data_IF_378439395393
#
_entry.id   IF_378439395393
#
_cell.length_a   1.000
_cell.length_b   1.000
_cell.length_c   1.000
_cell.angle_alpha   90.00
_cell.angle_beta   90.00
_cell.angle_gamma   90.00
#
_symmetry.space_group_name_H-M   'P 1'
#
loop_
_entity.id
_entity.type
_entity.pdbx_description
1 polymer ?
#
# COMPACT_ATOMS: atom_id res chain seq x y z
N UNK A 1 -22.99 27.73 23.81
CA UNK A 1 -23.72 26.81 22.71
C UNK A 1 -23.53 28.31 21.44
N UNK A 2 -22.41 27.78 20.64
CA UNK A 2 -22.25 28.63 19.10
C UNK A 2 -23.50 27.80 17.98
N UNK A 3 -24.35 28.88 17.57
CA UNK A 3 -25.55 28.19 16.92
C UNK A 3 -24.44 27.64 15.37
N UNK A 4 -24.61 27.28 15.17
CA UNK A 4 -23.91 25.98 13.75
C UNK A 4 -24.96 26.72 12.31
N UNK A 5 -24.44 27.62 10.99
CA UNK A 5 -25.02 28.32 10.14
C UNK A 5 -25.45 26.86 9.10
N UNK A 6 -26.25 26.48 8.96
CA UNK A 6 -26.91 25.12 8.11
C UNK A 6 -26.46 25.87 6.84
N UNK A 7 -25.60 25.31 5.57
CA UNK A 7 -25.72 25.75 4.39
C UNK A 7 -26.83 25.83 3.33
N UNK A 8 -27.34 26.30 2.85
CA UNK A 8 -28.31 26.14 2.17
C UNK A 8 -28.57 25.82 0.72
N UNK A 9 -29.25 24.15 0.39
CA UNK A 9 -29.01 23.80 -0.98
C UNK A 9 -30.46 24.29 -2.02
N UNK A 10 -29.34 24.95 -3.02
CA UNK A 10 -30.30 25.18 -4.21
C UNK A 10 -29.27 24.68 -5.53
N UNK A 11 -30.23 23.76 -6.36
CA UNK A 11 -29.92 23.07 -7.58
C UNK A 11 -30.40 24.12 -8.50
N UNK A 12 -29.43 24.35 -9.55
CA UNK A 12 -29.83 24.71 -11.20
C UNK A 12 -29.15 23.40 -11.88
N UNK A 13 -30.78 22.79 -12.76
CA UNK A 13 -30.60 22.51 -13.90
C UNK A 13 -30.36 22.75 -14.93
N UNK A 14 -29.34 22.46 -16.22
CA UNK A 14 -29.27 22.48 -17.45
C UNK A 14 -27.93 22.54 -18.00
N UNK A 15 -27.29 22.07 -18.91
CA UNK A 15 -28.17 21.28 -20.19
C UNK A 15 -27.35 20.01 -20.15
N UNK A 16 -27.80 19.19 -21.24
CA UNK A 16 -27.44 17.62 -21.75
C UNK A 16 -26.84 18.21 -22.95
N UNK A 17 -25.69 17.11 -22.75
CA UNK A 17 -24.89 17.44 -24.20
C UNK A 17 -24.72 15.90 -23.89
N UNK A 18 -25.13 14.95 -25.31
CA UNK A 18 -24.88 13.57 -25.93
C UNK A 18 -23.31 13.72 -26.11
N UNK A 19 -22.63 12.64 -25.45
CA UNK A 19 -21.93 11.54 -26.92
C UNK A 19 -21.68 10.21 -26.31
N UNK A 20 -21.42 9.53 -26.99
CA UNK A 20 -22.09 7.79 -26.72
C UNK A 20 -20.52 7.11 -26.58
N UNK A 21 -20.24 6.16 -25.55
CA UNK A 21 -20.04 4.89 -25.46
C UNK A 21 -18.39 4.70 -25.45
N UNK A 22 -18.07 3.75 -24.55
CA UNK A 22 -17.60 2.23 -24.70
C UNK A 22 -17.41 2.34 -23.01
N UNK A 23 -17.85 0.69 -22.73
CA UNK A 23 -18.05 0.43 -21.34
C UNK A 23 -16.83 -0.33 -21.38
N UNK A 24 -16.22 0.00 -19.49
CA UNK A 24 -15.43 -0.66 -19.03
C UNK A 24 -16.27 -2.01 -18.27
N UNK A 25 -16.01 -3.08 -18.97
CA UNK A 25 -16.03 -4.43 -18.01
C UNK A 25 -14.80 -4.59 -16.83
N UNK A 26 -15.26 -4.47 -15.61
CA UNK A 26 -14.61 -4.94 -14.59
C UNK A 26 -15.21 -6.15 -14.11
N UNK A 27 -14.01 -7.34 -13.71
CA UNK A 27 -14.05 -8.95 -13.39
C UNK A 27 -14.93 -8.91 -11.81
N UNK A 28 -15.63 -9.89 -11.92
CA UNK A 28 -16.95 -10.68 -10.73
C UNK A 28 -16.32 -11.30 -10.15
N UNK A 29 -16.49 -11.39 -8.73
CA UNK A 29 -16.75 -12.42 -7.85
C UNK A 29 -18.03 -12.52 -7.64
N UNK A 30 -18.64 -13.56 -7.79
CA UNK A 30 -20.17 -13.93 -7.30
C UNK A 30 -20.41 -14.79 -6.12
N UNK A 31 -21.41 -14.14 -4.96
CA UNK A 31 -21.71 -15.00 -4.09
C UNK A 31 -23.25 -15.09 -4.11
N UNK A 32 -23.71 -16.05 -3.89
CA UNK A 32 -25.53 -16.33 -4.05
C UNK A 32 -26.16 -15.35 -2.73
N UNK A 33 -27.15 -14.62 -2.68
CA UNK A 33 -27.50 -14.88 -1.24
C UNK A 33 -29.27 -15.57 -1.22
N UNK A 34 -30.11 -15.71 -0.35
CA UNK A 34 -31.48 -16.07 -0.38
C UNK A 34 -32.25 -15.98 -0.66
N UNK A 35 -32.23 -14.76 -1.75
CA UNK A 35 -33.71 -14.47 -2.28
C UNK A 35 -33.21 -14.44 -4.01
N UNK A 36 -32.01 -15.12 -4.60
CA UNK A 36 -31.69 -15.83 -5.81
C UNK A 36 -31.28 -14.04 -6.75
N UNK A 37 -31.38 -13.50 -6.43
CA UNK A 37 -30.48 -12.35 -7.22
C UNK A 37 -28.61 -12.40 -6.74
N UNK A 38 -28.20 -12.73 -7.45
CA UNK A 38 -26.57 -12.49 -7.64
C UNK A 38 -26.15 -11.46 -6.68
N UNK A 39 -26.06 -10.81 -5.83
CA UNK A 39 -25.31 -9.56 -5.40
C UNK A 39 -23.85 -9.92 -6.03
N UNK A 40 -23.76 -8.84 -6.80
CA UNK A 40 -22.05 -8.78 -7.36
C UNK A 40 -21.65 -7.76 -6.15
N UNK A 41 -20.98 -8.31 -5.05
CA UNK A 41 -20.24 -7.33 -4.01
C UNK A 41 -18.88 -7.05 -4.49
N UNK A 42 -18.51 -5.83 -5.04
CA UNK A 42 -17.43 -4.91 -5.63
C UNK A 42 -16.06 -5.89 -4.44
N UNK A 43 -15.01 -6.39 -4.95
CA UNK A 43 -13.88 -6.93 -4.16
C UNK A 43 -13.47 -5.97 -3.35
N UNK A 44 -12.96 -4.93 -3.95
CA UNK A 44 -12.55 -3.54 -3.03
C UNK A 44 -14.08 -2.83 -1.72
N UNK A 45 -13.72 -2.86 -0.44
CA UNK A 45 -14.40 -1.72 -0.06
C UNK A 45 -14.10 -0.38 0.06
N UNK A 46 -15.26 0.20 0.65
CA UNK A 46 -15.14 1.81 0.84
C UNK A 46 -14.23 2.41 1.28
N UNK A 47 -13.46 3.62 1.20
CA UNK A 47 -12.70 4.08 2.37
C UNK A 47 -13.45 4.33 3.87
N UNK A 48 -14.59 4.73 3.86
CA UNK A 48 -15.16 6.32 5.20
C UNK A 48 -15.15 4.98 5.70
N UNK A 49 -14.77 4.32 6.93
CA UNK A 49 -15.32 3.23 7.87
C UNK A 49 -14.77 3.66 8.93
N UNK A 50 -15.57 2.99 10.24
CA UNK A 50 -14.70 3.57 11.24
C UNK A 50 -13.32 2.85 11.39
N UNK A 51 -12.47 3.53 12.36
CA UNK A 51 -10.85 3.19 12.38
C UNK A 51 -10.54 3.41 13.72
N UNK A 52 -9.86 2.35 14.43
CA UNK A 52 -9.38 2.46 15.95
C UNK A 52 -7.58 2.89 15.32
N UNK A 53 -7.75 3.99 16.23
CA UNK A 53 -6.17 4.46 16.01
C UNK A 53 -5.67 4.50 17.70
N UNK A 54 -4.27 4.40 17.92
CA UNK A 54 -3.83 4.15 19.11
C UNK A 54 -2.58 5.33 19.06
N UNK A 55 -2.76 5.92 19.94
CA UNK A 55 -1.46 7.09 20.01
C UNK A 55 -0.35 6.52 21.15
N UNK A 56 0.83 6.83 21.32
CA UNK A 56 1.54 6.26 22.45
C UNK A 56 3.05 7.13 21.91
N UNK A 57 4.00 7.45 22.92
CA UNK A 57 5.05 8.33 22.57
C UNK A 57 6.38 7.08 22.53
N UNK A 58 7.01 7.95 20.96
CA UNK A 58 8.19 7.23 20.74
C UNK A 58 9.51 6.33 22.41
N UNK A 59 9.33 5.02 22.41
CA UNK A 59 10.74 5.05 23.36
C UNK A 59 12.20 5.35 23.26
N UNK A 60 12.20 5.67 21.76
CA UNK A 60 13.29 6.61 21.85
C UNK A 60 13.88 7.39 21.35
N UNK A 61 12.33 8.06 21.61
CA UNK A 61 12.19 9.71 20.98
C UNK A 61 11.67 10.73 21.31
N UNK A 62 11.96 11.52 22.53
CA UNK A 62 11.03 11.93 23.61
C UNK A 62 10.00 12.95 22.97
N UNK A 63 10.56 13.86 21.44
CA UNK A 63 10.16 14.65 21.03
C UNK A 63 8.94 14.18 19.95
N UNK A 64 9.31 12.60 19.38
CA UNK A 64 7.70 12.17 18.71
C UNK A 64 6.96 11.27 19.44
N UNK A 65 5.88 11.60 18.82
CA UNK A 65 4.78 10.49 19.04
C UNK A 65 4.47 9.45 17.96
N UNK A 66 4.14 8.23 17.89
CA UNK A 66 3.39 7.43 17.01
C UNK A 66 1.55 7.45 16.98
N UNK A 67 1.38 7.85 16.37
CA UNK A 67 0.01 7.21 15.66
C UNK A 67 -0.77 6.27 14.77
N UNK A 68 -1.15 5.10 15.63
CA UNK A 68 -0.64 3.83 14.51
C UNK A 68 -2.35 3.59 14.79
N UNK A 69 -2.73 3.03 13.34
CA UNK A 69 -4.33 2.85 12.59
C UNK A 69 -3.73 0.66 13.09
N UNK A 70 -4.37 1.04 14.20
CA UNK A 70 -4.68 -0.85 14.94
C UNK A 70 -6.02 -1.53 13.89
N UNK A 71 -6.75 -1.10 13.05
CA UNK A 71 -7.98 -1.79 12.64
C UNK A 71 -7.12 -1.95 10.65
N UNK A 72 -6.04 -1.36 10.58
CA UNK A 72 -5.35 -1.85 8.89
C UNK A 72 -3.93 -3.13 9.94
N UNK A 73 -3.27 -2.29 11.04
CA UNK A 73 -2.14 -3.78 11.65
C UNK A 73 -2.55 -4.19 12.31
N UNK A 74 -3.91 -4.60 12.55
CA UNK A 74 -4.07 -6.05 13.27
C UNK A 74 -5.47 -6.83 12.12
N UNK A 75 -5.53 -6.41 10.46
CA UNK A 75 -6.27 -6.88 9.67
C UNK A 75 -5.31 -8.20 9.37
N UNK A 76 -6.31 -8.67 8.13
CA UNK A 76 -5.84 -10.06 7.67
C UNK A 76 -5.04 -10.24 6.23
N UNK A 77 -4.56 -8.63 6.02
CA UNK A 77 -4.24 -8.24 4.96
C UNK A 77 -3.18 -9.35 4.64
N UNK A 78 -2.80 -9.36 2.94
CA UNK A 78 -1.30 -9.93 2.91
C UNK A 78 -0.91 -9.78 0.95
N UNK A 79 0.03 -9.50 0.81
CA UNK A 79 0.30 -9.64 -0.66
C UNK A 79 -0.13 -10.59 -1.45
N UNK A 80 -0.77 -10.84 -2.50
CA UNK A 80 -1.33 -11.46 -3.10
C UNK A 80 -0.93 -11.99 -4.89
N UNK A 81 0.19 -10.89 -4.63
CA UNK A 81 0.80 -11.22 -6.03
C UNK A 81 1.13 -12.50 -6.89
N UNK A 82 0.99 -12.76 -7.95
CA UNK A 82 0.94 -14.15 -8.37
C UNK A 82 -0.08 -15.04 -8.11
N UNK A 83 -0.67 -14.67 -7.07
CA UNK A 83 -1.95 -15.34 -6.29
C UNK A 83 -3.14 -14.83 -6.38
N UNK A 84 -3.35 -14.00 -7.63
CA UNK A 84 -4.81 -13.52 -7.47
C UNK A 84 -5.13 -11.80 -7.43
N UNK A 85 -3.93 -11.20 -7.52
CA UNK A 85 -3.82 -9.96 -7.43
C UNK A 85 -4.04 -9.86 -9.20
N UNK A 86 -5.06 -8.47 -9.09
CA UNK A 86 -5.47 -8.05 -10.32
C UNK A 86 -4.78 -6.77 -11.25
N UNK A 87 -3.93 -6.14 -10.13
CA UNK A 87 -2.83 -5.15 -10.76
C UNK A 87 -3.51 -3.95 -10.63
N UNK A 88 -3.20 -2.70 -10.42
CA UNK A 88 -3.41 -1.24 -10.56
C UNK A 88 -3.56 -0.66 -11.95
N UNK A 89 -3.12 -1.90 -13.14
CA UNK A 89 -3.62 -1.41 -14.82
C UNK A 89 -3.90 -2.35 -15.25
N UNK A 90 -5.48 -2.28 -15.88
CA UNK A 90 -6.82 -2.59 -15.92
C UNK A 90 -5.76 -4.07 -17.36
N UNK A 91 -6.03 -5.32 -17.28
CA UNK A 91 -5.56 -6.46 -18.50
C UNK A 91 -3.82 -6.55 -18.11
N UNK A 92 -3.10 -5.88 -16.95
CA UNK A 92 -1.87 -6.18 -16.30
C UNK A 92 -1.79 -6.79 -15.38
N UNK A 93 -2.46 -7.68 -14.74
CA UNK A 93 -2.65 -8.52 -13.46
C UNK A 93 -1.41 -8.82 -12.99
N UNK A 94 -0.48 -9.41 -13.73
CA UNK A 94 1.24 -10.14 -14.04
C UNK A 94 2.25 -8.99 -13.75
N UNK A 95 1.82 -7.47 -13.83
CA UNK A 95 2.57 -6.37 -13.42
C UNK A 95 2.26 -6.09 -11.71
N UNK A 96 0.89 -6.25 -11.21
CA UNK A 96 0.97 -6.00 -9.94
C UNK A 96 1.06 -4.14 -9.73
N UNK A 97 1.63 -3.90 -8.25
CA UNK A 97 1.69 -2.19 -8.45
C UNK A 97 2.99 -1.71 -9.25
N UNK A 98 3.62 -2.53 -10.15
CA UNK A 98 4.78 -2.20 -10.43
C UNK A 98 5.00 -1.24 -11.82
N UNK A 99 3.74 -1.39 -12.18
CA UNK A 99 3.09 -0.10 -13.50
C UNK A 99 3.29 0.76 -13.74
N UNK A 100 3.56 1.89 -12.37
CA UNK A 100 3.71 3.29 -12.45
C UNK A 100 5.51 3.24 -12.37
N UNK A 101 6.67 2.44 -12.30
CA UNK A 101 7.78 2.63 -11.44
C UNK A 101 7.87 3.01 -9.96
N UNK A 102 8.56 3.43 -9.36
CA UNK A 102 8.86 3.44 -7.92
C UNK A 102 9.71 4.69 -8.13
N UNK A 103 8.98 6.00 -7.41
CA UNK A 103 9.59 7.24 -7.11
C UNK A 103 10.74 6.43 -5.92
N UNK A 104 12.23 7.55 -5.96
CA UNK A 104 12.95 7.34 -5.01
C UNK A 104 12.72 8.13 -4.08
N UNK A 105 12.56 8.31 -2.48
CA UNK A 105 12.41 9.03 -1.69
C UNK A 105 13.39 10.34 -1.61
N UNK A 106 14.76 9.99 -1.77
CA UNK A 106 15.66 11.32 -2.29
C UNK A 106 17.01 10.40 -3.02
N UNK A 107 18.38 11.24 -3.14
CA UNK A 107 19.07 10.33 -3.56
C UNK A 107 19.92 9.34 -2.72
N UNK A 108 19.94 9.47 -1.38
CA UNK A 108 20.26 8.05 -0.94
C UNK A 108 19.88 6.94 -1.37
N UNK A 109 18.27 6.94 -1.46
CA UNK A 109 17.45 5.45 -1.46
C UNK A 109 18.02 5.62 -2.83
N UNK A 110 17.87 6.16 -3.98
CA UNK A 110 18.88 6.08 -5.11
C UNK A 110 19.57 5.53 -5.37
N UNK A 111 20.94 5.70 -4.64
CA UNK A 111 22.05 5.38 -4.48
C UNK A 111 22.34 4.04 -3.91
N UNK A 112 21.21 3.51 -2.78
CA UNK A 112 21.43 2.48 -2.23
C UNK A 112 20.84 1.22 -2.99
N UNK A 113 19.93 1.33 -3.71
CA UNK A 113 18.85 1.06 -5.21
C UNK A 113 20.36 0.54 -5.92
N UNK A 114 20.75 1.89 -6.44
CA UNK A 114 22.06 1.24 -7.45
C UNK A 114 22.94 0.36 -6.68
N UNK A 115 23.37 0.24 -5.61
CA UNK A 115 24.62 -0.56 -5.40
C UNK A 115 23.86 -2.23 -5.12
N UNK A 116 22.47 -2.33 -4.74
CA UNK A 116 21.92 -3.67 -4.84
C UNK A 116 21.48 -3.75 -6.61
N UNK A 117 21.12 -2.97 -7.03
CA UNK A 117 21.19 -3.10 -8.67
C UNK A 117 22.49 -3.71 -9.88
N UNK A 118 23.55 -3.19 -9.31
CA UNK A 118 24.92 -3.45 -10.01
C UNK A 118 25.20 -4.48 -9.30
N UNK A 119 24.47 -5.53 -8.49
CA UNK A 119 24.93 -6.98 -8.77
C UNK A 119 23.51 -7.99 -9.33
N UNK A 120 22.23 -7.30 -9.38
CA UNK A 120 21.81 -7.82 -10.24
C UNK A 120 22.22 -9.12 -12.01
N UNK A 121 22.18 -9.70 -12.17
CA UNK A 121 22.53 -10.41 -13.34
C UNK A 121 21.59 -11.17 -14.77
N UNK A 122 21.77 -11.30 -15.67
CA UNK A 122 20.76 -12.03 -16.50
C UNK A 122 20.18 -12.66 -16.18
N UNK A 123 20.25 -13.98 -15.54
CA UNK A 123 19.87 -14.79 -14.85
C UNK A 123 18.68 -14.35 -13.47
N UNK A 124 18.84 -13.02 -13.19
CA UNK A 124 17.84 -12.93 -12.13
C UNK A 124 17.39 -11.72 -12.68
N UNK A 125 17.73 -11.07 -13.36
CA UNK A 125 16.61 -9.59 -14.08
C UNK A 125 16.62 -9.97 -15.67
N UNK A 126 15.25 -10.03 -16.12
CA UNK A 126 15.30 -10.41 -17.30
C UNK A 126 15.75 -9.29 -17.92
N UNK A 127 15.32 -8.16 -17.66
CA UNK A 127 15.84 -6.43 -18.56
C UNK A 127 17.33 -6.04 -17.99
N UNK A 128 18.39 -6.80 -17.70
CA UNK A 128 19.39 -6.35 -17.32
C UNK A 128 20.09 -5.30 -18.48
N UNK A 129 20.12 -6.36 -19.78
CA UNK A 129 21.19 -5.59 -21.06
C UNK A 129 20.17 -4.33 -20.99
N UNK A 130 18.96 -4.34 -21.54
CA UNK A 130 18.41 -2.97 -21.49
C UNK A 130 18.59 -2.01 -20.42
N UNK A 131 18.75 -2.51 -19.11
CA UNK A 131 18.76 -1.53 -18.06
C UNK A 131 20.30 -1.18 -17.56
N UNK A 132 21.07 -2.12 -18.42
CA UNK A 132 22.51 -2.04 -17.89
C UNK A 132 22.98 -0.59 -19.73
N UNK A 133 22.53 -0.49 -20.60
CA UNK A 133 23.32 -0.51 -21.55
C UNK A 133 22.29 1.21 -21.59
N UNK A 134 20.86 1.37 -21.35
CA UNK A 134 20.28 2.17 -21.51
C UNK A 134 19.82 3.22 -20.38
N UNK A 135 20.18 2.60 -19.19
CA UNK A 135 19.92 2.74 -17.58
C UNK A 135 18.42 2.28 -17.23
N UNK A 136 18.64 2.46 -15.59
CA UNK A 136 17.06 1.92 -15.57
C UNK A 136 16.39 2.83 -15.03
N UNK A 137 16.75 4.05 -14.82
CA UNK A 137 15.94 5.41 -14.23
C UNK A 137 15.88 5.79 -14.96
N UNK A 138 14.91 7.01 -14.65
CA UNK A 138 14.09 7.90 -15.63
C UNK A 138 13.74 9.27 -14.81
N UNK A 139 12.91 10.22 -15.44
CA UNK A 139 12.53 11.51 -15.04
C UNK A 139 11.50 11.19 -15.44
N UNK A 140 10.46 11.62 -14.33
CA UNK A 140 9.12 11.85 -14.82
C UNK A 140 8.53 13.35 -15.31
N UNK A 141 7.20 13.32 -15.59
CA UNK A 141 6.73 14.71 -16.01
C UNK A 141 6.60 15.86 -15.57
N UNK A 142 6.72 15.39 -13.78
CA UNK A 142 7.01 16.34 -12.97
C UNK A 142 8.60 17.23 -12.30
N UNK A 143 9.22 16.67 -13.27
CA UNK A 143 10.85 16.21 -12.84
C UNK A 143 11.70 15.73 -11.57
N UNK A 144 10.88 14.52 -11.08
CA UNK A 144 10.75 13.32 -10.11
C UNK A 144 12.18 12.39 -10.62
N UNK A 145 12.80 11.99 -9.72
CA UNK A 145 13.58 10.37 -10.48
C UNK A 145 13.15 9.50 -9.72
N UNK A 146 12.34 8.11 -10.30
CA UNK A 146 12.06 7.36 -10.52
C UNK A 146 12.76 6.03 -11.32
N UNK A 147 12.56 5.08 -11.07
CA UNK A 147 12.77 3.65 -11.75
C UNK A 147 11.59 3.83 -13.12
N UNK A 148 12.79 3.31 -14.16
CA UNK A 148 12.38 3.40 -15.59
C UNK A 148 11.48 2.54 -15.70
N UNK A 149 10.16 2.65 -16.42
CA UNK A 149 9.16 2.20 -16.93
C UNK A 149 9.88 1.28 -18.18
N UNK A 150 9.47 0.36 -18.66
CA UNK A 150 10.18 -0.64 -19.57
C UNK A 150 8.64 -1.71 -20.14
N UNK A 151 8.41 -1.06 -21.87
CA UNK A 151 7.23 -2.23 -21.89
C UNK A 151 5.44 -2.35 -20.76
N UNK A 152 5.84 -1.15 -20.68
CA UNK A 152 4.47 -0.73 -19.61
C UNK A 152 4.46 -1.19 -17.93
N UNK A 153 5.78 -1.48 -17.46
CA UNK A 153 5.58 -1.77 -16.34
C UNK A 153 7.32 -1.72 -15.68
N UNK A 154 7.87 -1.35 -14.31
CA UNK A 154 8.82 -0.80 -13.93
C UNK A 154 10.08 -2.35 -14.74
N UNK A 155 11.20 -1.50 -15.19
CA UNK A 155 12.41 -2.25 -15.46
C UNK A 155 13.16 -3.79 -15.20
N UNK A 156 12.56 -3.24 -13.60
CA UNK A 156 12.51 -4.66 -12.24
C UNK A 156 11.72 -5.62 -12.68
N UNK A 157 10.44 -5.69 -13.41
CA UNK A 157 9.55 -6.54 -12.90
C UNK A 157 10.12 -7.64 -13.94
N UNK A 158 10.29 -9.08 -13.61
CA UNK A 158 10.46 -10.02 -14.68
C UNK A 158 8.98 -10.69 -14.83
N UNK A 159 8.87 -10.48 -16.06
CA UNK A 159 7.33 -10.74 -16.72
C UNK A 159 7.27 -12.56 -16.37
N UNK A 160 5.84 -12.98 -15.98
CA UNK A 160 5.78 -14.69 -16.36
C UNK A 160 6.52 -15.21 -17.16
N UNK A 161 7.16 -16.58 -16.46
CA UNK A 161 8.21 -17.83 -17.35
C UNK A 161 9.21 -17.32 -17.42
N UNK A 162 9.90 -16.05 -16.99
CA UNK A 162 11.08 -16.08 -16.79
C UNK A 162 11.76 -16.97 -15.69
N UNK A 163 12.94 -16.97 -15.71
CA UNK A 163 13.95 -18.59 -15.03
C UNK A 163 13.63 -18.14 -13.50
N UNK A 164 14.05 -17.15 -13.49
CA UNK A 164 14.23 -16.35 -12.18
C UNK A 164 13.25 -16.80 -11.45
N UNK A 165 11.88 -16.31 -12.03
CA UNK A 165 10.85 -16.17 -11.19
C UNK A 165 9.85 -14.42 -11.85
N UNK A 166 8.60 -14.82 -11.48
CA UNK A 166 7.83 -13.23 -11.89
C UNK A 166 7.71 -12.82 -10.62
N UNK A 167 8.26 -11.18 -10.85
CA UNK A 167 8.04 -10.45 -10.06
C UNK A 167 9.45 -9.15 -10.03
N UNK A 168 9.53 -8.51 -8.97
CA UNK A 168 10.66 -7.48 -8.68
C UNK A 168 11.96 -8.61 -8.88
N UNK A 169 12.89 -8.12 -9.43
CA UNK A 169 14.07 -8.41 -9.86
C UNK A 169 15.05 -8.03 -8.34
N UNK A 170 14.66 -7.28 -7.63
CA UNK A 170 15.33 -6.61 -6.64
C UNK A 170 15.06 -7.49 -5.40
N UNK A 171 13.79 -7.73 -5.46
CA UNK A 171 12.89 -8.74 -4.26
C UNK A 171 13.71 -10.24 -4.72
N UNK A 172 13.85 -10.92 -5.98
CA UNK A 172 14.25 -11.79 -6.00
C UNK A 172 15.71 -11.96 -5.38
N UNK A 173 16.77 -11.07 -5.50
CA UNK A 173 17.95 -10.59 -5.39
C UNK A 173 17.67 -10.97 -3.61
N UNK A 174 17.23 -9.98 -3.17
CA UNK A 174 17.19 -10.27 -1.68
C UNK A 174 17.10 -11.62 -0.52
N UNK A 175 16.22 -12.66 -1.38
CA UNK A 175 15.78 -13.43 -1.35
C UNK A 175 16.63 -14.55 -1.30
N UNK A 176 17.52 -14.17 -2.46
CA UNK A 176 18.88 -15.09 -3.19
C UNK A 176 19.51 -14.93 -1.90
N UNK A 177 19.87 -13.51 -1.40
CA UNK A 177 21.23 -13.21 -0.47
C UNK A 177 20.60 -13.81 0.64
N UNK A 178 19.32 -14.27 1.41
CA UNK A 178 18.66 -14.06 2.44
C UNK A 178 18.76 -12.60 3.47
N UNK A 179 18.38 -12.00 2.58
CA UNK A 179 18.37 -10.58 3.32
C UNK A 179 16.24 -10.50 2.79
N UNK A 180 15.89 -9.11 3.95
CA UNK A 180 14.55 -8.95 3.80
C UNK A 180 14.83 -7.82 2.58
N UNK A 181 13.53 -7.92 1.45
CA UNK A 181 13.63 -7.51 0.25
C UNK A 181 13.88 -6.10 0.73
N UNK A 182 12.79 -5.31 1.84
CA UNK A 182 13.10 -3.85 1.85
C UNK A 182 13.99 -3.05 1.98
N UNK A 183 15.39 -3.67 2.28
CA UNK A 183 17.47 -3.99 2.30
C UNK A 183 17.38 -3.18 0.60
N UNK A 184 16.80 -3.86 -0.41
CA UNK A 184 17.28 -3.84 -1.86
C UNK A 184 16.15 -2.96 -2.77
N UNK A 185 14.95 -2.87 -2.40
CA UNK A 185 14.12 -2.15 -3.00
C UNK A 185 14.22 -0.52 -2.50
N UNK A 186 13.41 0.22 -3.92
CA UNK A 186 13.14 1.37 -3.06
C UNK A 186 12.47 1.94 -2.31
N UNK A 187 12.14 2.93 -1.68
CA UNK A 187 11.36 3.15 -0.34
C UNK A 187 10.33 2.73 -0.15
N UNK A 188 9.45 3.45 -1.55
CA UNK A 188 8.17 3.94 -2.10
C UNK A 188 7.75 2.31 -1.90
N UNK A 189 8.45 1.45 -3.10
CA UNK A 189 8.03 0.14 -3.26
C UNK A 189 8.04 -1.05 -1.97
N UNK A 190 8.81 -1.10 -0.90
CA UNK A 190 8.73 -1.59 -0.21
C UNK A 190 7.79 -1.39 1.37
N UNK A 191 7.81 -0.17 1.47
CA UNK A 191 7.07 0.47 1.89
C UNK A 191 5.65 -0.20 1.92
N UNK A 192 5.17 -0.17 1.13
CA UNK A 192 4.02 -0.37 0.37
C UNK A 192 3.24 -1.72 0.92
N UNK A 193 1.59 -2.14 1.99
CA UNK A 193 1.21 -0.59 1.96
C UNK A 193 0.74 -0.23 2.86
N UNK A 194 1.80 -0.06 3.88
CA UNK A 194 2.01 0.45 4.84
C UNK A 194 2.39 2.22 4.38
N UNK A 195 1.58 2.60 4.57
CA UNK A 195 1.58 4.45 4.92
C UNK A 195 2.19 5.19 5.37
N UNK A 196 3.66 6.06 5.81
CA UNK A 196 4.28 6.55 7.00
C UNK A 196 3.80 8.37 6.44
N UNK A 197 3.59 8.91 7.64
CA UNK A 197 2.92 10.32 7.67
C UNK A 197 3.43 10.85 8.85
N UNK A 198 3.97 12.14 8.29
CA UNK A 198 4.44 13.44 9.30
C UNK A 198 4.06 14.17 9.65
N UNK A 199 3.85 14.49 10.75
CA UNK A 199 2.92 16.32 11.15
C UNK A 199 3.42 16.71 12.61
N UNK A 200 3.90 17.71 12.54
CA UNK A 200 4.01 18.15 13.37
C UNK A 200 3.18 18.94 14.23
N UNK A 201 2.67 18.53 15.62
CA UNK A 201 1.29 19.20 16.42
C UNK A 201 2.27 20.31 17.30
N UNK A 202 1.15 21.75 18.02
CA UNK A 202 1.66 22.44 18.90
C UNK A 202 0.35 21.99 19.59
N UNK A 203 0.71 21.82 20.89
CA UNK A 203 0.04 20.93 22.14
C UNK A 203 0.02 22.58 22.74
N UNK A 204 -1.48 22.46 23.56
CA UNK A 204 -1.59 23.66 24.52
C UNK A 204 -0.88 23.77 25.25
N UNK A 205 0.43 23.29 25.99
CA UNK A 205 1.40 23.77 26.65
C UNK A 205 2.56 24.12 26.35
N UNK A 206 2.45 24.71 24.86
CA UNK A 206 3.40 25.56 24.20
C UNK A 206 4.58 24.56 23.91
N UNK A 207 4.38 23.23 23.97
CA UNK A 207 5.49 22.72 23.57
C UNK A 207 4.82 21.57 22.01
N UNK A 208 6.11 21.59 20.98
CA UNK A 208 5.37 21.15 19.83
C UNK A 208 6.10 19.36 19.99
N UNK A 209 5.27 18.36 19.10
CA UNK A 209 6.25 17.04 18.67
C UNK A 209 5.73 16.89 17.48
N UNK A 210 6.58 15.89 17.30
CA UNK A 210 6.60 15.45 15.70
C UNK A 210 5.39 13.91 15.57
N UNK A 211 4.64 13.95 15.30
CA UNK A 211 3.31 12.80 15.02
C UNK A 211 3.91 12.05 13.50
N UNK A 212 4.08 10.75 13.86
CA UNK A 212 4.80 9.79 13.08
C UNK A 212 3.10 8.95 12.79
N UNK A 213 2.90 8.97 12.04
CA UNK A 213 1.72 8.38 11.51
C UNK A 213 2.07 7.11 10.84
N UNK A 214 1.47 6.02 11.24
CA UNK A 214 1.74 4.49 10.32
C UNK A 214 0.16 3.55 10.01
N UNK A 215 -0.08 3.99 9.12
CA UNK A 215 -1.42 3.18 8.64
C UNK A 215 -1.39 2.68 7.57
N UNK A 216 -2.86 2.40 6.51
CA UNK A 216 -2.97 1.62 5.73
C UNK A 216 -2.91 2.92 3.98
N UNK A 217 -2.18 2.41 3.36
CA UNK A 217 -1.90 3.02 2.20
C UNK A 217 -3.03 2.92 0.83
N UNK A 218 -3.98 3.20 1.02
CA UNK A 218 -5.52 3.41 0.52
C UNK A 218 -5.46 4.20 -0.88
N UNK A 219 -6.18 4.13 -1.71
CA UNK A 219 -6.41 4.76 -2.75
C UNK A 219 -6.04 6.66 -2.28
N UNK A 220 -5.83 7.38 -1.26
CA UNK A 220 -6.13 8.47 -1.21
C UNK A 220 -4.61 8.39 -1.07
N UNK A 221 -3.50 7.56 -0.61
CA UNK A 221 -2.51 7.66 -0.93
C UNK A 221 -1.51 8.19 -1.80
N UNK A 222 -2.26 7.47 -3.19
CA UNK A 222 -1.87 7.85 -4.48
C UNK A 222 -2.34 9.12 -5.01
N UNK A 223 -2.97 10.04 -4.39
CA UNK A 223 -3.48 11.50 -4.14
C UNK A 223 -4.63 11.04 -5.18
N UNK A 224 -4.74 11.93 -6.24
CA UNK A 224 -6.10 12.01 -6.83
C UNK A 224 -6.22 10.58 -7.97
N UNK A 225 -4.82 10.57 -8.56
CA UNK A 225 -5.07 9.27 -9.09
C UNK A 225 -5.29 7.86 -8.57
N UNK A 226 -5.29 7.61 -7.69
CA UNK A 226 -5.52 6.48 -7.20
C UNK A 226 -6.94 6.28 -6.89
N UNK A 227 -7.80 6.81 -7.44
CA UNK A 227 -9.70 6.78 -7.64
C UNK A 227 -9.39 6.11 -8.85
N UNK A 228 -8.57 6.19 -9.85
CA UNK A 228 -8.25 5.92 -11.56
C UNK A 228 -7.41 4.52 -11.20
N UNK A 229 -6.84 3.32 -10.01
CA UNK A 229 -6.30 2.22 -10.37
C UNK A 229 -7.44 1.60 -10.53
N UNK A 230 -7.00 0.57 -11.32
CA UNK A 230 -7.66 -0.34 -11.44
C UNK A 230 -8.32 -1.63 -10.73
N UNK A 231 -7.60 -1.58 -9.20
CA UNK A 231 -8.12 -2.65 -8.40
C UNK A 231 -6.97 -2.03 -7.43
N UNK A 232 -6.91 -2.18 -5.99
CA UNK A 232 -6.00 -1.75 -5.00
C UNK A 232 -6.18 -2.53 -4.14
N UNK A 233 -5.02 -3.80 -3.50
CA UNK A 233 -4.76 -4.61 -2.48
C UNK A 233 -5.53 -4.41 -1.30
N UNK A 234 -5.33 -3.32 -1.13
CA UNK A 234 -5.46 -3.12 0.94
C UNK A 234 -7.25 -2.79 1.08
N UNK A 235 -8.07 -2.33 0.13
CA UNK A 235 -9.29 -2.20 0.06
C UNK A 235 -10.14 -4.05 -0.19
N UNK A 236 -9.44 -4.38 -1.28
CA UNK A 236 -10.12 -5.61 -1.72
C UNK A 236 -9.82 -6.56 -0.58
N UNK A 237 -11.31 -7.80 -0.55
CA UNK A 237 -11.34 -8.94 0.19
C UNK A 237 -10.72 -9.61 -0.08
N UNK A 238 -10.62 -10.22 -1.53
CA UNK A 238 -9.47 -10.92 -1.79
C UNK A 238 -8.27 -11.47 -1.02
N UNK A 239 -7.55 -9.98 -0.76
CA UNK A 239 -6.16 -9.94 -0.05
C UNK A 239 -6.37 -10.21 1.28
N UNK A 240 -7.67 -10.10 1.72
CA UNK A 240 -7.56 -10.23 3.02
C UNK A 240 -8.21 -11.46 3.66
N UNK A 241 -7.22 -12.69 4.35
CA UNK A 241 -7.30 -13.78 4.70
C UNK A 241 -5.86 -14.33 4.87
N UNK A 242 -4.83 -13.50 5.50
CA UNK A 242 -4.11 -14.44 6.11
C UNK A 242 -4.30 -14.75 7.56
N UNK A 243 -3.19 -15.93 7.65
CA UNK A 243 -3.34 -16.54 8.80
C UNK A 243 -2.74 -15.42 10.45
N UNK A 244 -1.78 -14.77 9.91
CA UNK A 244 -1.37 -13.68 10.72
C UNK A 244 -1.83 -12.25 9.70
N UNK A 245 -1.89 -11.46 11.23
CA UNK A 245 -1.88 -10.32 10.91
C UNK A 245 -1.09 -9.04 10.27
N UNK A 246 -1.11 -8.07 9.77
CA UNK A 246 -0.30 -6.98 9.24
C UNK A 246 0.96 -6.95 9.89
N UNK A 247 1.37 -6.39 11.59
CA UNK A 247 2.02 -6.37 12.54
C UNK A 247 2.95 -7.27 12.80
N UNK A 248 2.45 -8.87 12.14
CA UNK A 248 3.18 -9.71 12.36
C UNK A 248 3.85 -9.98 11.17
N UNK A 249 3.02 -9.98 10.11
CA UNK A 249 3.83 -10.41 8.91
C UNK A 249 4.66 -9.38 8.10
N UNK A 250 4.62 -7.94 8.54
CA UNK A 250 5.37 -6.91 7.77
C UNK A 250 6.39 -6.56 9.23
N UNK A 251 6.90 -7.49 9.97
CA UNK A 251 7.44 -6.81 11.16
C UNK A 251 9.05 -5.95 11.11
N UNK A 252 9.68 -6.99 9.75
CA UNK A 252 11.00 -6.41 9.33
C UNK A 252 10.78 -4.75 8.72
N UNK A 253 9.26 -4.36 7.85
CA UNK A 253 9.07 -3.42 7.60
C UNK A 253 8.77 -2.01 8.45
N UNK A 254 8.15 -2.51 9.41
CA UNK A 254 7.56 -2.14 10.87
C UNK A 254 8.67 -1.54 12.04
N UNK A 255 9.12 -2.48 11.87
CA UNK A 255 11.12 -2.22 12.77
C UNK A 255 11.75 -1.09 11.69
N UNK A 256 12.06 -0.99 10.36
CA UNK A 256 12.43 -0.24 10.03
C UNK A 256 11.87 1.32 9.83
N UNK A 257 10.96 1.19 10.16
CA UNK A 257 9.52 2.79 9.72
C UNK A 257 9.17 2.99 11.37
N UNK A 258 10.05 2.39 12.53
CA UNK A 258 10.03 2.97 14.04
C UNK A 258 10.66 2.46 14.50
N UNK A 259 11.66 2.02 14.16
CA UNK A 259 12.91 1.29 15.67
C UNK A 259 12.25 -0.18 16.03
N UNK A 260 13.51 -0.56 16.55
CA UNK A 260 12.97 -1.53 17.94
C UNK A 260 12.04 -1.31 18.63
N UNK A 261 12.10 -0.64 19.60
CA UNK A 261 11.54 0.01 20.54
C UNK A 261 10.26 0.08 20.26
N UNK A 262 9.78 1.17 19.16
CA UNK A 262 8.64 1.35 18.85
C UNK A 262 7.66 0.44 18.49
N UNK A 263 8.34 -0.35 17.56
CA UNK A 263 7.62 -1.53 16.87
C UNK A 263 7.20 -2.69 17.99
N UNK A 264 8.63 -2.89 19.27
CA UNK A 264 8.00 -3.74 20.87
C UNK A 264 6.61 -3.24 20.88
N UNK A 265 6.81 -1.81 21.69
CA UNK A 265 5.73 -1.40 22.05
C UNK A 265 4.28 -1.19 20.90
N UNK A 266 4.82 -0.82 19.73
CA UNK A 266 2.92 -1.31 18.73
C UNK A 266 2.54 -2.65 18.96
N UNK A 267 3.66 -3.69 19.22
CA UNK A 267 2.86 -5.27 19.30
C UNK A 267 2.05 -5.53 20.41
N UNK A 268 2.41 -4.93 21.68
CA UNK A 268 1.94 -4.83 22.85
C UNK A 268 0.24 -4.33 22.34
N UNK A 269 0.43 -3.33 22.03
CA UNK A 269 -0.90 -2.45 21.72
C UNK A 269 -1.87 -3.26 20.52
N UNK A 270 -1.37 -4.04 19.87
CA UNK A 270 -1.95 -4.77 18.65
C UNK A 270 -2.22 -6.12 19.43
N UNK A 271 -1.72 -6.93 20.38
CA UNK A 271 -1.97 -7.92 20.80
C UNK A 271 -3.45 -7.73 21.92
N UNK A 272 -2.62 -6.77 22.82
CA UNK A 272 -4.21 -6.50 24.17
C UNK A 272 -5.26 -6.20 22.90
N UNK A 273 -5.46 -5.24 21.66
CA UNK A 273 -6.76 -5.21 21.09
C UNK A 273 -6.96 -6.26 20.49
N UNK A 274 -6.43 -7.41 20.03
CA UNK A 274 -6.97 -8.60 19.61
C UNK A 274 -7.69 -9.56 20.53
N UNK A 275 -6.64 -9.45 21.50
CA UNK A 275 -7.60 -9.99 23.17
C UNK A 275 -8.91 -9.56 23.67
N UNK A 276 -8.98 -7.93 23.05
CA UNK A 276 -10.00 -7.90 23.71
C UNK A 276 -11.60 -8.53 23.15
N UNK A 277 -12.30 -8.25 24.23
CA UNK A 277 -13.78 -9.70 23.78
C UNK A 277 -14.86 -8.77 22.70
N UNK A 278 -14.46 -7.49 22.12
CA UNK A 278 -15.28 -6.96 21.38
C UNK A 278 -14.86 -6.53 20.25
N UNK A 279 -15.14 -6.74 19.18
CA UNK A 279 -15.23 -5.95 17.71
C UNK A 279 -14.91 -4.57 18.01
N UNK A 280 -14.13 -3.62 17.88
CA UNK A 280 -13.52 -1.96 17.69
C UNK A 280 -13.20 -2.41 16.09
N UNK A 281 -14.04 -1.59 15.44
CA UNK A 281 -13.58 -1.45 14.29
C UNK A 281 -13.37 -2.23 13.34
N UNK A 282 -13.20 -3.18 13.25
CA UNK A 282 -12.78 -4.44 12.58
C UNK A 282 -12.58 -3.64 11.02
N UNK A 283 -11.31 -4.18 10.12
CA UNK A 283 -11.20 -4.03 8.93
C UNK A 283 -12.58 -4.44 8.01
N UNK A 284 -13.01 -3.47 7.14
CA UNK A 284 -14.00 -3.70 6.93
C UNK A 284 -13.56 -5.25 5.22
N UNK A 285 -12.39 -5.21 4.62
CA UNK A 285 -12.41 -6.05 4.11
C UNK A 285 -12.11 -7.25 4.37
N UNK A 286 -11.65 -7.39 5.90
CA UNK A 286 -11.71 -8.50 7.03
C UNK A 286 -12.87 -9.52 6.38
N UNK A 287 -12.72 -11.10 6.22
CA UNK A 287 -14.06 -12.00 7.04
C UNK A 287 -14.39 -12.11 8.26
N UNK A 288 -16.02 -12.06 7.85
CA UNK A 288 -16.01 -11.97 9.36
C UNK A 288 -16.27 -12.96 10.65
N UNK A 289 -15.70 -13.03 11.45
CA UNK A 289 -15.32 -13.46 12.29
C UNK A 289 -16.32 -14.65 12.94
N UNK A 290 -16.06 -16.28 12.65
CA UNK A 290 -17.46 -16.69 12.97
C UNK A 290 -17.50 -16.64 14.83
N UNK A 291 -19.26 -16.47 15.04
CA UNK A 291 -19.82 -15.99 16.02
C UNK A 291 -19.17 -17.11 17.13
#
# INVERSE_FOLDING_TARGET
MPHTKKANTTRSKKDAGKDKGKGKAGDRSAKSDRTGKVVVVADEKGLDFPRAWVEFPDPADEEQVFRCDLTWLTSRWTCIFGSGCQGIQAGRADDGCCTLGAHFSDEEDEQRVAEHVARLTPELWQFHGVGSESGWTQVDDDGERQTRRWEGSCIFQNRPGFAAGAGCSLHILALREGREPLETKPDVCWQLPVRRTYDWIDRPDDTRVLQVSIGEYDRRGWGPGGHDLHWWCTSATSAHGAGDPVYVSYRPELTELMGKEGYEELVKLCEARLASLLPMAPHPADPVRPA
#
